data_IF_598622915937
#
_entry.id   IF_598622915937
#
_cell.length_a   1.000
_cell.length_b   1.000
_cell.length_c   1.000
_cell.angle_alpha   90.00
_cell.angle_beta   90.00
_cell.angle_gamma   90.00
#
_symmetry.space_group_name_H-M   'P 1'
#
loop_
_entity.id
_entity.type
_entity.pdbx_description
1 polymer ?
#
# COMPACT_ATOMS: atom_id res chain seq x y z
N UNK A 1 22.00 9.03 -19.83
CA UNK A 1 21.01 9.19 -17.97
C UNK A 1 20.32 7.64 -17.92
N UNK A 2 20.95 7.63 -16.93
CA UNK A 2 19.72 6.24 -16.25
C UNK A 2 18.66 6.76 -16.36
N UNK A 3 18.20 5.75 -16.85
CA UNK A 3 16.27 5.75 -17.32
C UNK A 3 15.82 6.63 -15.55
N UNK A 4 14.70 7.28 -15.74
CA UNK A 4 14.70 8.45 -14.77
C UNK A 4 14.72 7.00 -13.33
N UNK A 5 15.10 6.62 -12.28
CA UNK A 5 14.54 5.59 -11.88
C UNK A 5 13.17 5.89 -11.70
N UNK A 6 12.56 4.19 -11.78
CA UNK A 6 10.88 3.66 -11.58
C UNK A 6 10.78 4.14 -10.52
N UNK A 7 10.08 5.22 -9.89
CA UNK A 7 9.63 5.55 -8.91
C UNK A 7 8.44 4.81 -8.47
N UNK A 8 9.06 3.67 -7.32
CA UNK A 8 7.75 3.00 -6.90
C UNK A 8 7.03 3.27 -5.51
N UNK A 9 5.62 3.22 -5.42
CA UNK A 9 5.18 3.23 -4.59
C UNK A 9 4.36 2.05 -3.76
N UNK A 10 4.52 1.59 -2.45
CA UNK A 10 3.65 0.77 -2.43
C UNK A 10 2.40 0.53 -1.53
N UNK A 11 1.46 0.09 -1.71
CA UNK A 11 0.23 0.29 -1.03
C UNK A 11 -0.51 -0.76 -0.15
N UNK A 12 0.34 -0.99 1.04
CA UNK A 12 -0.36 -1.97 1.87
C UNK A 12 -1.45 -2.18 2.47
N UNK A 13 -2.29 -3.62 2.53
CA UNK A 13 -3.76 -3.61 3.20
C UNK A 13 -3.86 -5.29 3.87
N UNK A 14 -4.81 -5.17 4.15
CA UNK A 14 -5.43 -6.26 4.17
C UNK A 14 -6.63 -6.38 2.97
N UNK A 15 -6.87 -5.98 2.50
CA UNK A 15 -8.12 -5.87 1.33
C UNK A 15 -9.24 -6.92 1.33
N UNK A 16 -9.71 -6.88 2.53
CA UNK A 16 -10.78 -7.92 2.88
C UNK A 16 -12.47 -7.53 3.16
N UNK A 17 -12.53 -7.46 1.72
CA UNK A 17 -12.05 -7.04 0.46
C UNK A 17 -12.15 -5.50 -0.06
N UNK A 18 -11.44 -5.49 -1.07
CA UNK A 18 -11.09 -4.45 -1.55
C UNK A 18 -12.58 -3.59 -1.98
N UNK A 19 -12.67 -2.09 -1.57
CA UNK A 19 -13.22 -1.15 -1.30
C UNK A 19 -13.13 -0.33 -2.46
N UNK A 20 -14.01 0.49 -2.80
CA UNK A 20 -13.79 1.99 -3.62
C UNK A 20 -12.73 3.07 -3.10
N UNK A 21 -12.89 2.81 -1.71
CA UNK A 21 -11.96 3.87 -1.13
C UNK A 21 -10.25 3.55 -1.35
N UNK A 22 -10.54 2.20 -1.51
CA UNK A 22 -9.08 1.74 -1.60
C UNK A 22 -8.69 2.03 -3.11
N UNK A 23 -9.72 1.45 -4.14
CA UNK A 23 -9.11 1.87 -5.38
C UNK A 23 -9.05 3.52 -5.27
N UNK A 24 -9.59 4.24 -4.83
CA UNK A 24 -9.25 5.54 -4.80
C UNK A 24 -7.65 5.97 -4.65
N UNK A 25 -7.56 5.30 -3.38
CA UNK A 25 -6.26 5.50 -3.41
C UNK A 25 -5.30 5.03 -4.14
N UNK A 26 -5.38 4.05 -4.60
CA UNK A 26 -4.62 3.11 -5.30
C UNK A 26 -4.53 4.06 -6.80
N UNK A 27 -5.58 4.44 -6.90
CA UNK A 27 -5.26 5.00 -8.45
C UNK A 27 -4.85 6.83 -8.30
N UNK A 28 -4.79 7.27 -7.17
CA UNK A 28 -3.95 8.41 -6.72
C UNK A 28 -2.76 8.53 -6.70
N UNK A 29 -2.59 6.99 -6.25
CA UNK A 29 -0.84 7.09 -6.02
C UNK A 29 -0.65 6.34 -7.12
N UNK A 30 -1.19 5.59 -8.55
CA UNK A 30 -0.70 5.13 -9.78
C UNK A 30 -0.81 6.58 -10.89
N UNK A 31 -1.27 7.85 -10.58
CA UNK A 31 -1.04 8.94 -11.11
C UNK A 31 0.16 9.62 -10.54
N UNK A 32 1.09 9.56 -9.69
CA UNK A 32 1.88 10.13 -9.05
C UNK A 32 3.27 9.25 -9.27
N UNK A 33 2.90 8.24 -9.02
CA UNK A 33 4.28 7.31 -9.01
C UNK A 33 4.37 6.47 -10.57
N UNK A 34 5.87 5.87 -11.17
CA UNK A 34 5.79 5.27 -12.12
C UNK A 34 5.14 3.62 -12.18
N UNK A 35 5.16 3.48 -10.93
CA UNK A 35 4.63 1.62 -10.63
C UNK A 35 4.27 1.57 -9.19
N UNK A 36 2.85 1.02 -8.72
CA UNK A 36 2.36 1.00 -7.88
C UNK A 36 2.19 -0.27 -7.49
N UNK A 37 3.08 -0.56 -6.46
CA UNK A 37 2.61 -2.28 -5.78
C UNK A 37 1.37 -2.36 -4.54
N UNK A 38 0.45 -2.70 -4.62
CA UNK A 38 -0.79 -3.40 -3.98
C UNK A 38 -0.33 -4.80 -3.08
N UNK A 39 0.14 -4.55 -1.90
CA UNK A 39 0.55 -5.71 -1.25
C UNK A 39 -0.16 -6.01 -0.22
N UNK A 40 -0.64 -7.02 -0.42
CA UNK A 40 -1.77 -7.51 0.42
C UNK A 40 -0.97 -8.41 1.63
N UNK A 41 -1.48 -8.38 2.68
CA UNK A 41 -0.83 -8.71 3.93
C UNK A 41 -1.66 -10.19 3.65
N UNK A 42 -0.65 -10.94 3.74
CA UNK A 42 -1.09 -12.88 4.20
C UNK A 42 0.21 -13.21 5.04
N UNK A 43 -0.48 -13.37 6.45
CA UNK A 43 -0.06 -13.79 7.62
C UNK A 43 -0.12 -14.91 7.84
N UNK A 44 0.64 -16.08 7.90
CA UNK A 44 0.31 -17.58 8.32
C UNK A 44 -0.77 -17.25 9.66
N UNK A 45 -0.25 -16.86 10.82
CA UNK A 45 -0.97 -16.86 11.91
C UNK A 45 -2.33 -16.74 11.94
N UNK A 46 -3.14 -15.44 10.96
CA UNK A 46 -3.83 -14.72 10.75
C UNK A 46 -4.55 -15.91 9.80
N UNK A 47 -4.50 -16.90 9.47
CA UNK A 47 -5.32 -17.54 8.64
C UNK A 47 -6.50 -18.17 9.28
N UNK A 48 -7.86 -17.40 8.77
CA UNK A 48 -9.34 -18.23 8.85
C UNK A 48 -9.52 -16.80 9.61
N UNK A 49 -8.61 -15.54 10.00
CA UNK A 49 -9.34 -14.27 10.86
C UNK A 49 -9.55 -13.62 9.38
N UNK A 50 -9.78 -13.71 8.10
CA UNK A 50 -10.12 -13.05 7.02
C UNK A 50 -11.62 -13.12 6.13
N UNK A 51 -12.12 -12.67 5.49
CA UNK A 51 -13.28 -13.05 4.82
C UNK A 51 -12.45 -13.88 3.54
N UNK A 52 -12.09 -13.55 2.93
CA UNK A 52 -11.20 -14.15 1.52
C UNK A 52 -9.87 -14.50 2.01
N UNK A 53 -9.31 -15.38 0.97
CA UNK A 53 -8.15 -16.25 1.41
C UNK A 53 -6.86 -14.58 0.65
N UNK A 54 -5.93 -15.32 0.82
CA UNK A 54 -5.15 -14.05 0.25
C UNK A 54 -5.27 -14.38 -1.75
N UNK A 55 -5.34 -15.36 -1.88
CA UNK A 55 -5.35 -15.46 -3.19
C UNK A 55 -6.65 -15.08 -4.08
N UNK A 56 -7.86 -15.50 -2.98
CA UNK A 56 -9.08 -14.84 -3.21
C UNK A 56 -9.32 -13.25 -3.49
N UNK A 57 -8.15 -12.47 -2.52
CA UNK A 57 -7.94 -11.03 -2.08
C UNK A 57 -7.06 -10.60 -3.26
N UNK A 58 -6.17 -11.27 -3.80
CA UNK A 58 -4.95 -11.14 -5.11
C UNK A 58 -6.11 -10.94 -6.58
N UNK A 59 -7.00 -11.81 -6.34
CA UNK A 59 -7.60 -11.81 -7.80
C UNK A 59 -8.68 -10.73 -7.40
N UNK A 60 -8.99 -10.46 -6.91
CA UNK A 60 -10.42 -9.20 -6.78
C UNK A 60 -9.53 -8.22 -7.08
N UNK A 61 -8.50 -7.72 -6.14
CA UNK A 61 -7.97 -6.72 -6.31
C UNK A 61 -7.08 -6.36 -7.82
N UNK A 62 -6.91 -7.68 -8.70
CA UNK A 62 -5.55 -7.97 -9.75
C UNK A 62 -7.45 -7.42 -10.81
N UNK A 63 -8.17 -7.70 -10.57
CA UNK A 63 -9.75 -7.91 -11.53
C UNK A 63 -10.01 -5.93 -11.58
N UNK A 64 -9.89 -5.57 -10.50
CA UNK A 64 -10.32 -4.28 -10.07
C UNK A 64 -9.39 -3.46 -10.37
N UNK A 65 -7.77 -3.64 -10.43
CA UNK A 65 -7.23 -2.48 -10.54
C UNK A 65 -6.78 -2.58 -12.20
N UNK A 66 -7.33 -3.62 -13.26
CA UNK A 66 -6.78 -4.43 -14.79
C UNK A 66 -6.65 -3.13 -15.57
N UNK A 67 -7.30 -1.92 -15.45
CA UNK A 67 -7.50 -0.59 -16.02
C UNK A 67 -6.56 0.24 -15.75
N UNK A 68 -5.81 0.06 -14.69
CA UNK A 68 -4.52 0.83 -14.45
C UNK A 68 -3.16 0.01 -14.85
N UNK A 69 -2.40 0.64 -15.65
CA UNK A 69 -1.21 -0.54 -16.42
C UNK A 69 -0.26 -0.29 -15.43
N UNK A 70 -0.24 0.77 -14.46
CA UNK A 70 1.17 0.74 -13.95
C UNK A 70 0.86 -0.11 -12.46
N UNK A 71 -0.12 -0.75 -12.21
CA UNK A 71 -0.19 -0.99 -10.82
C UNK A 71 -0.19 -2.53 -10.85
N UNK A 72 0.70 -2.85 -9.92
CA UNK A 72 0.88 -4.70 -9.93
C UNK A 72 0.46 -5.04 -8.29
N UNK A 73 -0.11 -5.99 -8.10
CA UNK A 73 -0.53 -6.79 -6.65
C UNK A 73 0.30 -7.81 -6.23
N UNK A 74 0.69 -7.88 -5.20
CA UNK A 74 1.39 -8.93 -4.93
C UNK A 74 1.20 -9.18 -3.25
N UNK A 75 1.53 -10.24 -2.17
CA UNK A 75 1.12 -10.22 -1.04
C UNK A 75 2.62 -10.27 -0.47
N UNK A 76 2.91 -10.02 0.68
CA UNK A 76 3.46 -10.09 1.44
C UNK A 76 3.39 -10.82 3.16
N UNK A 77 4.89 -11.58 3.90
CA UNK A 77 4.48 -11.88 4.99
C UNK A 77 5.42 -11.03 5.93
N UNK A 78 5.91 -10.09 5.31
CA UNK A 78 6.96 -9.32 6.03
C UNK A 78 6.54 -8.05 6.55
N UNK A 79 7.28 -7.37 7.48
CA UNK A 79 7.12 -5.56 8.01
C UNK A 79 7.16 -5.32 6.86
N UNK A 80 5.81 -4.51 6.72
CA UNK A 80 5.97 -3.50 5.09
C UNK A 80 7.08 -3.00 5.18
N UNK A 81 7.65 -2.06 5.82
CA UNK A 81 9.18 -1.52 5.45
C UNK A 81 10.11 -2.59 4.79
N UNK A 82 10.16 -3.97 5.22
CA UNK A 82 10.61 -4.60 5.11
C UNK A 82 10.89 -4.89 3.12
N UNK A 83 9.30 -5.17 2.85
CA UNK A 83 8.82 -5.36 1.87
C UNK A 83 9.40 -4.09 0.21
N UNK A 84 8.85 -3.20 0.92
CA UNK A 84 9.14 -1.99 0.22
C UNK A 84 10.72 -1.76 0.05
N UNK A 85 11.68 -1.97 1.17
CA UNK A 85 13.01 -1.76 0.56
C UNK A 85 13.22 -3.01 -0.10
N UNK A 86 12.55 -4.17 -0.18
CA UNK A 86 13.25 -5.24 -1.15
C UNK A 86 12.56 -4.91 -2.81
N UNK A 87 11.80 -3.81 -2.60
CA UNK A 87 10.83 -3.29 -3.72
C UNK A 87 11.48 -2.23 -4.42
N UNK A 88 12.62 -1.41 -3.78
CA UNK A 88 13.64 -0.18 -4.03
C UNK A 88 12.10 0.69 -4.55
N UNK A 89 11.08 0.68 -3.18
CA UNK A 89 10.16 1.68 -3.22
C UNK A 89 10.38 2.60 -2.64
N UNK A 90 9.89 4.12 -3.33
CA UNK A 90 10.68 5.45 -2.49
C UNK A 90 9.70 5.72 -1.86
N UNK A 91 8.25 5.38 -1.28
CA UNK A 91 7.04 5.67 -0.73
C UNK A 91 6.13 4.40 -0.44
N UNK A 92 5.44 4.75 0.91
CA UNK A 92 4.66 3.76 1.48
C UNK A 92 3.24 4.48 1.27
N UNK A 93 2.25 4.58 0.89
CA UNK A 93 0.80 4.90 0.59
C UNK A 93 -0.07 4.49 1.34
N UNK A 94 -0.96 4.81 2.15
CA UNK A 94 -2.00 4.66 2.83
C UNK A 94 -2.76 5.08 3.00
N UNK A 95 -4.37 4.76 3.16
CA UNK A 95 -5.55 5.41 3.35
C UNK A 95 -5.89 5.36 4.59
N UNK A 96 -6.70 6.66 4.97
CA UNK A 96 -7.08 7.18 6.41
C UNK A 96 -8.67 7.31 6.26
N UNK A 97 -9.52 6.01 7.20
CA UNK A 97 -11.09 6.57 7.58
C UNK A 97 -11.33 7.21 8.83
N UNK A 98 -10.76 6.91 9.58
CA UNK A 98 -11.34 7.02 10.86
C UNK A 98 -10.36 8.29 11.23
N UNK A 99 -10.77 8.40 12.61
CA UNK A 99 -9.76 9.21 13.08
C UNK A 99 -8.62 8.20 14.18
N UNK A 100 -9.00 7.36 14.58
CA UNK A 100 -8.91 6.09 15.09
C UNK A 100 -7.89 4.75 14.06
N UNK A 101 -8.09 5.12 12.80
CA UNK A 101 -7.12 4.49 11.94
C UNK A 101 -5.80 5.52 11.60
N UNK A 102 -6.00 6.89 12.06
CA UNK A 102 -5.14 8.01 11.72
C UNK A 102 -3.96 7.82 13.28
N UNK A 103 -4.50 7.73 14.16
CA UNK A 103 -3.61 7.50 15.45
C UNK A 103 -2.89 6.45 15.59
N UNK A 104 -3.69 4.99 14.85
CA UNK A 104 -3.03 3.48 14.64
C UNK A 104 -1.55 4.01 13.32
N UNK A 105 -2.13 4.16 12.51
CA UNK A 105 -1.08 4.61 11.20
C UNK A 105 0.02 5.33 11.44
N UNK A 106 -0.21 6.75 12.65
CA UNK A 106 1.20 7.46 13.27
C UNK A 106 1.85 6.75 13.53
N UNK A 107 1.50 6.17 14.96
CA UNK A 107 2.35 4.99 15.65
C UNK A 107 2.92 4.22 14.69
N UNK A 108 2.30 3.42 13.88
CA UNK A 108 3.71 2.72 12.88
C UNK A 108 4.17 3.85 12.04
N UNK A 109 3.52 4.62 11.68
CA UNK A 109 4.47 5.26 10.64
C UNK A 109 5.73 5.95 11.78
N UNK A 110 5.62 5.87 12.76
CA UNK A 110 7.00 6.43 13.90
C UNK A 110 8.27 5.17 13.83
N UNK A 111 7.49 3.88 13.83
CA UNK A 111 8.26 2.72 13.90
C UNK A 111 9.03 2.71 12.76
N UNK A 112 8.10 2.43 11.66
CA UNK A 112 8.11 2.30 9.67
C UNK A 112 9.83 3.33 10.10
N UNK A 113 9.63 4.55 10.22
CA UNK A 113 10.57 5.62 10.47
C UNK A 113 11.89 5.29 10.70
N UNK A 114 11.88 5.00 12.20
CA UNK A 114 12.90 4.37 12.48
C UNK A 114 13.85 3.20 11.73
N UNK A 115 12.44 2.18 11.21
CA UNK A 115 13.64 1.25 10.46
C UNK A 115 14.15 1.74 9.01
N UNK A 116 13.34 2.13 8.90
CA UNK A 116 13.51 2.95 7.18
C UNK A 116 13.58 4.47 6.81
N UNK A 117 14.58 5.05 7.58
CA UNK A 117 14.33 6.64 7.24
C UNK A 117 14.15 7.33 5.82
N UNK A 118 14.75 6.36 4.85
CA UNK A 118 14.64 6.77 3.38
C UNK A 118 13.16 6.40 2.41
N UNK A 119 12.82 5.51 3.51
CA UNK A 119 11.21 5.39 3.08
C UNK A 119 10.56 6.80 3.45
N UNK A 120 9.55 7.37 2.26
CA UNK A 120 8.36 8.28 2.52
C UNK A 120 7.13 7.55 3.15
N UNK A 121 6.33 7.82 3.64
CA UNK A 121 5.24 7.33 3.97
C UNK A 121 4.32 8.46 4.11
N UNK A 122 3.42 8.33 2.68
CA UNK A 122 2.16 8.72 2.57
C UNK A 122 0.83 8.64 2.67
N UNK A 123 -0.19 9.81 3.28
CA UNK A 123 -1.53 8.93 3.63
C UNK A 123 -2.74 9.44 2.63
N UNK A 124 -3.81 9.11 2.14
CA UNK A 124 -4.43 9.68 1.87
C UNK A 124 -5.43 9.24 2.44
N UNK A 125 -6.77 10.24 2.19
CA UNK A 125 -8.26 10.09 2.33
C UNK A 125 -9.03 9.98 1.53
N UNK A 126 -10.35 9.25 1.24
CA UNK A 126 -10.96 8.59 0.29
C UNK A 126 -11.79 10.15 -0.44
N UNK A 127 -11.38 11.22 0.66
CA UNK A 127 -11.84 12.71 -0.47
C UNK A 127 -10.67 13.71 -0.45
N UNK A 128 -9.54 13.40 0.08
CA UNK A 128 -8.38 14.34 -0.45
C UNK A 128 -7.10 13.73 -1.01
N UNK A 129 -6.26 14.84 -1.44
CA UNK A 129 -4.76 13.88 -1.83
C UNK A 129 -4.36 13.75 -0.95
N UNK A 130 -3.68 12.51 -1.36
CA UNK A 130 -2.10 11.97 -1.08
C UNK A 130 -1.45 12.99 -0.45
N UNK A 131 -0.96 12.77 0.52
CA UNK A 131 -0.27 13.93 1.15
C UNK A 131 1.62 12.98 2.15
N UNK A 132 2.05 13.91 2.05
CA UNK A 132 3.40 12.99 2.74
C UNK A 132 3.92 13.38 4.09
N UNK A 133 4.23 12.26 4.89
CA UNK A 133 4.87 12.69 6.11
C UNK A 133 5.99 12.84 6.17
N UNK A 134 6.72 13.40 6.19
CA UNK A 134 8.17 14.01 6.43
C UNK A 134 8.66 13.44 7.99
#
# INVERSE_FOLDING_TARGET
>A
MSAPDNRIAVCPGTYDPITYGHLDVIGRASEMYDTVIVAVVNLPWRKGQTLFTAEERVRFLTNATEPMDNVKVETFSTLVVEFAQQRRAMAIVKGLRAISDFEYEFEMNQLNRMQAPDIEIGRASCRERVFRTV
#
